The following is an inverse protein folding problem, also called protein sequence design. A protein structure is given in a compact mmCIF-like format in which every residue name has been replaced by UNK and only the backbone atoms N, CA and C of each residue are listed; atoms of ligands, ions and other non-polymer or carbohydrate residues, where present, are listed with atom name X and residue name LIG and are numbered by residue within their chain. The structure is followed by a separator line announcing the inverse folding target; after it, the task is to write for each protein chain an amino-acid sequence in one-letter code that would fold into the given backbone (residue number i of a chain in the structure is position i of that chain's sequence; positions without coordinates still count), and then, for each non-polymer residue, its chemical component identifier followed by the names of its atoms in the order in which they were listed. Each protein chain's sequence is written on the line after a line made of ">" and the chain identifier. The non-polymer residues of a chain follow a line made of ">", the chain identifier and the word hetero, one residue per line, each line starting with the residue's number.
data_IF_686860974220
#
_entry.id   IF_686860974220
#
_cell.length_a   1.000
_cell.length_b   1.000
_cell.length_c   1.000
_cell.angle_alpha   90.00
_cell.angle_beta   90.00
_cell.angle_gamma   90.00
#
_symmetry.space_group_name_H-M   'P 1'
#
loop_
_entity.id
_entity.type
_entity.pdbx_description
1 polymer ?
#
# COMPACT_ATOMS: atom_id res chain seq x y z
N UNK A 1 -13.26 6.42 6.44
CA UNK A 1 -13.00 8.04 5.52
C UNK A 1 -12.22 8.86 6.99
N UNK A 2 -11.71 10.10 5.59
CA UNK A 2 -11.38 11.39 6.21
C UNK A 2 -11.96 12.46 5.33
N UNK A 3 -12.56 13.63 5.45
CA UNK A 3 -12.42 14.88 4.73
C UNK A 3 -12.06 15.97 5.51
N UNK A 4 -11.30 16.60 4.09
CA UNK A 4 -10.27 17.63 4.79
C UNK A 4 -11.62 19.23 5.70
N UNK A 5 -10.53 19.84 5.89
CA UNK A 5 -11.72 20.89 6.83
C UNK A 5 -12.59 21.48 5.90
N UNK A 6 -11.95 22.31 4.63
CA UNK A 6 -12.41 23.02 3.67
C UNK A 6 -14.05 21.93 2.80
N UNK A 7 -13.45 20.81 3.14
CA UNK A 7 -14.81 19.94 2.59
C UNK A 7 -14.52 19.80 0.75
N UNK A 8 -13.10 20.12 0.40
CA UNK A 8 -13.10 19.90 -0.65
C UNK A 8 -12.51 18.71 -1.26
N UNK A 9 -11.62 17.92 -0.08
CA UNK A 9 -11.13 16.29 -0.46
C UNK A 9 -12.33 15.29 0.75
N UNK A 10 -12.23 14.16 0.12
CA UNK A 10 -12.85 12.90 0.67
C UNK A 10 -12.17 11.58 0.42
N UNK A 11 -11.35 11.38 1.43
CA UNK A 11 -10.53 10.37 1.28
C UNK A 11 -11.30 9.35 1.82
N UNK A 12 -11.46 8.00 1.03
CA UNK A 12 -12.32 6.86 1.40
C UNK A 12 -11.56 4.87 1.30
N UNK A 13 -11.34 4.66 1.85
CA UNK A 13 -10.79 3.01 2.08
C UNK A 13 -11.96 2.62 0.79
N UNK A 14 -12.03 2.28 -0.24
CA UNK A 14 -13.30 1.94 -0.87
C UNK A 14 -13.05 0.05 -0.64
N UNK A 15 -13.40 -0.74 -0.30
CA UNK A 15 -13.98 -2.23 0.37
C UNK A 15 -14.10 -3.29 -0.99
N UNK A 16 -13.14 -4.31 -1.53
CA UNK A 16 -13.52 -5.13 -2.98
C UNK A 16 -14.52 -6.30 -2.47
N UNK A 17 -14.77 -6.50 -1.19
CA UNK A 17 -15.03 -7.72 -0.55
C UNK A 17 -16.96 -7.28 -1.21
N UNK A 18 -17.53 -8.32 -1.57
CA UNK A 18 -18.62 -8.27 -2.33
C UNK A 18 -18.72 -6.84 -3.48
N UNK A 19 -17.72 -6.72 -4.01
CA UNK A 19 -17.48 -5.26 -4.70
C UNK A 19 -18.54 -4.39 -4.12
N UNK A 20 -18.56 -4.00 -3.23
CA UNK A 20 -19.03 -2.75 -2.68
C UNK A 20 -18.07 -1.43 -2.24
N UNK A 21 -16.96 -1.31 -3.15
CA UNK A 21 -16.19 -0.49 -3.59
C UNK A 21 -17.20 0.06 -4.76
N UNK A 22 -17.90 -0.62 -6.02
CA UNK A 22 -18.73 -0.34 -7.29
C UNK A 22 -19.06 0.90 -6.62
N UNK A 23 -20.13 0.75 -5.24
CA UNK A 23 -20.99 1.49 -5.15
C UNK A 23 -20.84 3.48 -4.73
N UNK A 24 -19.25 3.77 -5.10
CA UNK A 24 -18.42 4.88 -5.27
C UNK A 24 -18.21 5.38 -6.35
N UNK A 25 -18.32 6.54 -6.92
CA UNK A 25 -17.62 7.20 -8.04
C UNK A 25 -16.39 7.72 -7.61
N UNK A 26 -15.22 7.45 -7.54
CA UNK A 26 -13.98 8.15 -6.90
C UNK A 26 -13.99 9.03 -8.06
N UNK A 27 -13.59 10.41 -8.03
CA UNK A 27 -12.48 11.52 -8.75
C UNK A 27 -11.41 10.94 -8.60
N UNK A 28 -10.60 10.54 -8.19
CA UNK A 28 -9.30 9.38 -8.05
C UNK A 28 -9.65 8.26 -7.75
N UNK A 29 -9.34 7.11 -8.33
CA UNK A 29 -9.08 5.53 -8.05
C UNK A 29 -7.90 5.15 -7.56
N UNK A 30 -7.66 5.18 -6.36
CA UNK A 30 -6.08 4.38 -6.11
C UNK A 30 -6.42 3.11 -6.33
N UNK A 31 -5.28 2.13 -6.72
CA UNK A 31 -5.18 0.69 -6.79
C UNK A 31 -3.77 0.68 -6.60
N UNK A 32 -3.70 -0.13 -4.94
CA UNK A 32 -2.30 -0.40 -4.75
C UNK A 32 -1.73 -1.89 -4.84
N UNK A 33 -3.18 -2.75 -5.21
CA UNK A 33 -2.32 -3.84 -5.16
C UNK A 33 -3.58 -4.81 -5.84
N UNK A 34 -3.73 -5.46 -6.62
CA UNK A 34 -4.65 -7.03 -7.13
C UNK A 34 -4.02 -8.40 -6.31
N UNK A 35 -5.50 -8.90 -5.55
CA UNK A 35 -4.78 -10.03 -4.97
C UNK A 35 -5.81 -10.42 -4.71
N UNK A 36 -5.51 -12.17 -5.26
CA UNK A 36 -6.71 -13.09 -4.70
C UNK A 36 -6.80 -12.84 -3.03
N UNK A 37 -8.14 -12.26 -2.41
CA UNK A 37 -8.67 -12.56 -1.51
C UNK A 37 -10.16 -12.51 -1.52
N UNK A 38 -10.56 -12.86 -0.06
CA UNK A 38 -12.41 -13.44 -0.10
C UNK A 38 -13.11 -14.64 -1.00
N UNK A 39 -11.60 -15.27 -0.92
CA UNK A 39 -12.12 -16.66 -1.73
C UNK A 39 -13.98 -17.35 -1.07
N UNK A 40 -14.32 -17.08 -0.30
CA UNK A 40 -15.58 -16.87 -0.24
C UNK A 40 -16.92 -16.66 -0.80
N UNK A 41 -16.04 -15.38 -2.10
CA UNK A 41 -17.08 -14.44 -2.84
C UNK A 41 -16.61 -14.66 -3.95
N UNK A 42 -14.89 -14.68 -4.22
CA UNK A 42 -14.47 -14.41 -5.92
C UNK A 42 -14.04 -15.67 -5.92
N UNK A 43 -14.40 -16.27 -7.00
CA UNK A 43 -13.87 -17.18 -8.26
C UNK A 43 -12.41 -17.88 -7.70
N UNK A 44 -11.76 -16.80 -8.69
CA UNK A 44 -10.86 -16.96 -8.79
C UNK A 44 -9.82 -15.24 -8.73
N UNK A 45 -8.52 -15.47 -9.98
CA UNK A 45 -7.74 -13.95 -9.58
C UNK A 45 -8.75 -13.42 -10.85
N UNK A 46 -9.30 -13.86 -11.78
CA UNK A 46 -9.86 -12.90 -12.90
C UNK A 46 -11.18 -12.59 -12.38
N UNK A 47 -11.91 -12.92 -11.47
CA UNK A 47 -12.94 -12.53 -10.82
C UNK A 47 -12.90 -11.43 -10.00
N UNK A 48 -11.56 -10.92 -9.51
CA UNK A 48 -10.99 -10.39 -8.64
C UNK A 48 -10.77 -8.75 -9.98
N UNK A 49 -9.90 -9.38 -10.90
CA UNK A 49 -9.65 -8.42 -12.38
C UNK A 49 -10.61 -7.27 -12.22
N UNK A 50 -11.98 -8.83 -12.66
CA UNK A 50 -12.49 -8.20 -13.56
C UNK A 50 -14.00 -7.06 -12.56
N UNK A 51 -13.40 -7.23 -11.22
CA UNK A 51 -13.98 -6.49 -10.63
C UNK A 51 -13.20 -4.81 -10.20
N UNK A 52 -12.41 -4.87 -10.09
CA UNK A 52 -11.35 -4.17 -10.17
C UNK A 52 -11.31 -3.16 -11.62
N UNK A 53 -11.96 -3.90 -12.77
CA UNK A 53 -11.68 -3.45 -13.77
C UNK A 53 -12.49 -2.37 -13.58
N UNK A 54 -14.18 -2.78 -13.10
CA UNK A 54 -15.42 -2.24 -13.22
C UNK A 54 -15.08 -1.30 -12.50
N UNK A 55 -14.34 -0.92 -10.99
CA UNK A 55 -13.74 0.18 -9.99
C UNK A 55 -13.42 1.31 -11.09
N UNK A 56 -12.41 0.53 -11.57
CA UNK A 56 -11.77 1.50 -12.31
C UNK A 56 -12.13 2.73 -13.57
N UNK A 57 -12.83 1.84 -14.18
CA UNK A 57 -13.69 2.98 -14.94
C UNK A 57 -15.15 3.57 -14.42
N UNK A 58 -14.87 3.61 -12.99
CA UNK A 58 -16.03 4.64 -12.37
C UNK A 58 -14.95 5.92 -12.47
N UNK A 59 -13.85 5.65 -12.22
CA UNK A 59 -12.81 7.03 -12.01
C UNK A 59 -13.50 8.16 -12.70
N UNK A 60 -13.58 9.20 -12.39
CA UNK A 60 -14.34 10.34 -13.17
C UNK A 60 -12.85 10.80 -13.92
N UNK A 61 -11.95 11.44 -12.91
CA UNK A 61 -10.37 12.05 -13.68
C UNK A 61 -10.01 10.95 -13.79
N UNK A 62 -8.89 9.89 -12.94
CA UNK A 62 -7.61 9.48 -13.05
C UNK A 62 -8.03 8.43 -12.22
N UNK A 63 -7.34 6.98 -12.80
CA UNK A 63 -6.68 6.05 -12.32
C UNK A 63 -5.44 5.90 -11.68
N UNK A 64 -4.84 6.30 -10.67
CA UNK A 64 -3.67 5.56 -9.96
C UNK A 64 -3.10 4.31 -9.30
N UNK A 65 -2.54 3.88 -10.08
CA UNK A 65 -2.44 2.63 -9.67
C UNK A 65 -0.76 2.28 -9.62
N UNK A 66 -0.73 0.90 -8.66
CA UNK A 66 1.03 0.19 -8.37
C UNK A 66 1.26 -0.03 -9.80
N UNK A 67 1.92 0.03 -10.76
CA UNK A 67 2.29 -0.79 -11.92
C UNK A 67 3.99 -1.84 -11.60
N UNK A 68 4.35 -2.35 -10.01
CA UNK A 68 4.76 -2.89 -9.93
C UNK A 68 3.93 -4.28 -9.72
N UNK A 69 2.49 -4.04 -9.54
CA UNK A 69 1.59 -5.41 -9.23
C UNK A 69 1.53 -5.60 -10.80
N UNK A 70 1.59 -6.96 -10.68
CA UNK A 70 1.51 -7.89 -12.24
C UNK A 70 0.39 -7.93 -12.94
N UNK A 71 -1.18 -7.38 -11.83
CA UNK A 71 -2.44 -7.43 -12.59
C UNK A 71 -2.85 -5.65 -12.95
N UNK A 72 -2.59 -5.10 -12.67
CA UNK A 72 -2.46 -3.62 -12.82
C UNK A 72 -2.66 -2.86 -14.65
N UNK A 73 -1.72 -3.94 -14.97
CA UNK A 73 -1.32 -3.00 -16.52
C UNK A 73 -1.97 -4.54 -17.32
N UNK A 74 -3.15 -4.53 -16.30
CA UNK A 74 -4.55 -5.60 -17.64
C UNK A 74 -5.43 -5.33 -17.49
N UNK A 75 -5.22 -3.80 -16.62
CA UNK A 75 -6.97 -2.83 -16.52
C UNK A 75 -6.58 -2.03 -17.75
N UNK A 76 -7.85 -2.10 -18.61
CA UNK A 76 -8.39 -1.09 -19.78
C UNK A 76 -9.20 -0.12 -19.31
N UNK A 77 -9.05 0.78 -18.86
CA UNK A 77 -9.65 1.86 -18.19
C UNK A 77 -10.28 3.26 -19.46
N UNK A 78 -10.91 3.89 -18.99
CA UNK A 78 -11.78 4.85 -20.20
C UNK A 78 -11.04 6.29 -19.89
N UNK A 79 -11.02 6.50 -18.57
CA UNK A 79 -10.01 7.59 -17.75
C UNK A 79 -8.48 7.23 -18.23
N UNK A 80 -7.95 8.55 -18.30
CA UNK A 80 -6.46 8.48 -18.24
C UNK A 80 -5.93 7.31 -16.62
N UNK A 81 -5.00 6.71 -17.12
CA UNK A 81 -3.73 5.90 -16.01
C UNK A 81 -2.41 6.29 -15.84
N UNK A 82 -2.51 6.19 -14.44
CA UNK A 82 -1.17 6.73 -14.36
C UNK A 82 -0.01 5.59 -13.35
N UNK A 83 0.85 4.93 -13.85
CA UNK A 83 1.42 3.81 -12.76
C UNK A 83 2.29 4.62 -11.78
N UNK A 84 2.44 4.03 -10.66
CA UNK A 84 3.40 4.36 -9.44
C UNK A 84 4.77 3.24 -9.22
N UNK A 85 5.73 3.17 -8.73
CA UNK A 85 6.34 1.57 -8.77
C UNK A 85 7.93 2.40 -8.23
N UNK A 86 8.53 1.52 -8.39
CA UNK A 86 10.27 1.27 -8.38
C UNK A 86 10.57 0.95 -9.56
N UNK A 87 9.69 0.42 -10.62
CA UNK A 87 10.20 -0.07 -11.98
C UNK A 87 10.34 1.42 -12.97
N UNK A 88 11.47 1.28 -13.83
CA UNK A 88 11.51 2.59 -14.67
C UNK A 88 10.46 2.99 -15.63
N UNK A 89 9.59 1.70 -15.86
CA UNK A 89 8.08 1.83 -16.68
C UNK A 89 7.13 2.29 -16.22
N UNK A 90 7.60 2.79 -14.86
CA UNK A 90 6.01 3.45 -14.15
C UNK A 90 6.25 5.07 -14.50
N UNK A 91 5.00 5.84 -14.17
CA UNK A 91 5.37 7.19 -14.89
C UNK A 91 5.90 8.27 -13.31
N UNK A 92 5.51 7.42 -12.24
CA UNK A 92 5.84 7.87 -11.00
C UNK A 92 6.72 6.89 -10.18
N UNK A 93 7.83 7.62 -10.34
CA UNK A 93 9.18 6.59 -9.85
C UNK A 93 9.59 6.87 -8.43
N UNK A 94 9.68 6.16 -7.49
CA UNK A 94 11.13 5.86 -6.63
C UNK A 94 12.48 5.85 -6.81
N UNK A 95 13.10 6.56 -7.06
CA UNK A 95 14.83 5.85 -6.91
C UNK A 95 15.40 6.17 -6.00
N UNK A 96 16.43 6.28 -5.90
CA UNK A 96 17.71 6.52 -5.05
C UNK A 96 17.15 6.20 -2.86
N UNK A 97 16.56 4.61 -3.18
CA UNK A 97 15.60 4.50 -1.90
C UNK A 97 16.70 3.66 -0.96
N UNK A 98 16.75 4.68 0.09
CA UNK A 98 17.26 4.12 1.29
C UNK A 98 16.80 3.38 2.38
N UNK A 99 16.57 1.95 2.61
CA UNK A 99 15.78 1.39 3.84
C UNK A 99 16.62 2.30 5.06
N UNK A 100 16.45 2.67 6.04
CA UNK A 100 17.05 2.57 7.37
C UNK A 100 15.89 2.52 8.50
N UNK A 101 16.67 2.70 9.88
CA UNK A 101 15.98 2.30 10.94
C UNK A 101 15.09 3.30 11.65
N UNK A 102 15.13 4.58 11.17
CA UNK A 102 14.53 5.45 11.62
C UNK A 102 13.54 5.70 10.26
N UNK A 103 13.42 4.90 9.11
CA UNK A 103 12.64 5.23 8.21
C UNK A 103 12.69 5.20 6.83
N UNK A 104 12.13 5.14 5.86
CA UNK A 104 12.68 5.22 4.37
C UNK A 104 13.00 6.67 3.77
N UNK A 105 13.85 6.96 2.81
CA UNK A 105 14.65 7.73 2.23
C UNK A 105 14.25 7.40 0.57
N UNK A 106 13.93 8.57 -0.06
CA UNK A 106 13.80 8.47 -1.53
C UNK A 106 13.49 9.75 -2.34
N UNK A 107 14.10 9.77 -3.61
CA UNK A 107 14.08 10.51 -4.54
C UNK A 107 12.95 10.12 -5.22
N UNK A 108 11.92 11.26 -5.84
CA UNK A 108 10.45 11.05 -6.77
C UNK A 108 10.66 11.69 -7.99
N UNK A 109 10.44 10.68 -9.11
CA UNK A 109 10.69 11.55 -10.23
C UNK A 109 8.98 11.41 -10.85
N UNK A 110 8.55 11.90 -12.03
CA UNK A 110 7.30 12.05 -12.40
C UNK A 110 7.20 12.31 -14.08
N UNK A 111 7.28 11.41 -15.01
CA UNK A 111 7.31 11.57 -16.36
C UNK A 111 8.77 11.66 -16.46
N UNK A 112 9.71 11.43 -16.05
CA UNK A 112 11.27 11.35 -15.86
C UNK A 112 11.84 12.53 -15.52
N UNK A 113 10.94 13.72 -14.83
CA UNK A 113 10.85 15.06 -14.71
C UNK A 113 11.30 14.51 -12.78
N UNK A 114 12.66 15.11 -12.43
CA UNK A 114 12.21 15.41 -10.67
C UNK A 114 11.59 16.26 -10.18
N UNK A 115 10.14 15.70 -9.05
CA UNK A 115 9.87 16.53 -8.22
C UNK A 115 10.16 16.43 -7.08
N UNK A 116 10.85 15.69 -6.43
CA UNK A 116 11.78 16.04 -5.12
C UNK A 116 11.79 15.14 -3.95
N UNK A 117 12.37 15.09 -2.93
CA UNK A 117 12.90 14.46 -1.59
C UNK A 117 11.84 13.96 -1.10
N UNK A 118 11.98 12.91 0.09
CA UNK A 118 11.01 12.52 0.48
C UNK A 118 11.75 11.12 1.86
N UNK A 119 11.09 11.96 2.75
CA UNK A 119 11.63 10.99 4.30
C UNK A 119 10.45 10.24 4.67
N UNK A 120 10.39 9.34 4.86
CA UNK A 120 9.17 8.56 5.24
C UNK A 120 8.89 7.85 6.85
N UNK A 121 8.83 8.49 7.65
CA UNK A 121 9.42 7.61 8.84
C UNK A 121 8.26 6.25 9.53
N UNK A 122 8.26 5.78 8.16
CA UNK A 122 7.81 4.59 8.21
C UNK A 122 8.41 3.08 7.46
N UNK A 123 8.11 1.91 7.70
CA UNK A 123 8.66 0.88 7.38
C UNK A 123 8.13 -0.49 5.91
N UNK A 124 9.32 -0.15 5.39
CA UNK A 124 9.54 -1.58 4.26
C UNK A 124 8.34 -1.21 2.63
N UNK A 125 8.38 -1.82 1.97
CA UNK A 125 8.62 -1.87 0.79
C UNK A 125 6.86 -1.06 0.03
N UNK A 126 5.79 -1.62 0.78
CA UNK A 126 4.36 -1.55 0.91
C UNK A 126 4.43 -0.05 1.41
N UNK A 127 4.79 0.56 2.51
CA UNK A 127 4.64 2.01 2.81
C UNK A 127 5.39 3.29 1.85
N UNK A 128 6.55 2.51 1.77
CA UNK A 128 6.95 3.26 0.32
C UNK A 128 6.16 3.15 -0.88
N UNK A 129 5.70 2.30 -1.30
CA UNK A 129 4.49 2.25 -2.72
C UNK A 129 3.45 2.74 -2.32
N UNK A 130 2.47 2.99 -0.80
CA UNK A 130 1.55 3.20 -0.83
C UNK A 130 1.38 5.27 -0.39
N UNK A 131 3.19 5.54 -0.65
CA UNK A 131 3.36 6.83 -0.14
C UNK A 131 3.20 7.51 -1.93
N UNK A 132 4.11 6.53 -2.54
CA UNK A 132 3.73 7.08 -4.17
C UNK A 132 2.95 7.42 -4.60
N UNK A 133 1.47 6.22 -4.05
CA UNK A 133 0.18 6.74 -4.43
C UNK A 133 -0.52 7.66 -4.44
N UNK A 134 -0.05 8.43 -2.81
CA UNK A 134 -0.15 9.78 -2.04
C UNK A 134 0.71 11.44 -2.62
N UNK A 135 1.97 10.71 -3.20
CA UNK A 135 2.51 12.07 -3.94
C UNK A 135 2.02 12.10 -5.27
N UNK A 136 1.54 10.29 -6.13
CA UNK A 136 0.89 11.21 -7.20
C UNK A 136 -0.41 12.06 -7.33
N UNK A 137 -1.36 11.38 -6.44
CA UNK A 137 -2.28 12.48 -6.55
C UNK A 137 -1.93 13.56 -6.07
N UNK A 138 -1.10 13.99 -5.10
CA UNK A 138 -0.68 15.62 -4.52
C UNK A 138 -0.08 16.33 -5.87
N UNK A 139 0.52 15.20 -6.75
CA UNK A 139 1.56 16.38 -8.12
C UNK A 139 0.42 16.53 -8.97
N UNK A 140 -0.71 15.67 -9.10
CA UNK A 140 -1.70 15.85 -10.02
C UNK A 140 -2.44 17.38 -9.82
N UNK A 141 -2.51 17.44 -8.56
CA UNK A 141 -3.79 18.17 -7.83
C UNK A 141 -2.56 19.75 -7.47
N UNK A 142 -1.35 19.65 -7.89
CA UNK A 142 -0.07 20.65 -8.00
C UNK A 142 0.04 21.09 -6.95
N UNK A 143 -0.16 20.20 -6.17
CA UNK A 143 1.12 20.51 -5.16
C UNK A 143 2.63 20.27 -5.01
N UNK A 144 3.12 21.65 -4.59
CA UNK A 144 4.71 21.65 -4.57
C UNK A 144 5.23 20.42 -3.29
N UNK A 145 6.08 19.83 -4.12
CA UNK A 145 6.86 18.62 -3.36
C UNK A 145 7.38 19.32 -2.16
N UNK A 146 7.52 20.33 -2.03
CA UNK A 146 8.21 20.76 -0.06
C UNK A 146 7.47 20.66 0.63
N UNK A 147 5.69 20.85 0.44
CA UNK A 147 4.75 20.49 1.15
C UNK A 147 4.44 19.55 1.21
N UNK A 148 4.20 18.80 0.81
CA UNK A 148 3.92 17.65 0.42
C UNK A 148 5.15 16.00 1.58
N UNK A 149 6.28 16.62 1.44
CA UNK A 149 7.43 16.04 2.02
C UNK A 149 6.96 16.52 3.57
N UNK A 150 6.83 17.30 3.74
CA UNK A 150 6.39 18.22 5.09
C UNK A 150 5.70 17.45 5.58
N UNK A 151 4.67 17.09 5.47
CA UNK A 151 3.61 16.19 5.94
C UNK A 151 3.86 14.82 6.10
N UNK A 152 3.96 14.60 4.86
CA UNK A 152 4.73 12.50 4.76
C UNK A 152 5.58 12.50 5.76
N UNK A 153 6.73 13.81 6.39
CA UNK A 153 7.69 13.50 7.34
C UNK A 153 6.82 13.30 8.84
N UNK A 154 5.85 13.80 8.84
CA UNK A 154 5.37 13.46 10.01
C UNK A 154 3.85 12.84 10.27
N UNK A 155 4.23 12.03 9.54
CA UNK A 155 2.79 11.19 8.87
C UNK A 155 3.17 9.64 9.74
N UNK A 156 2.82 9.22 11.28
CA UNK A 156 2.70 8.26 12.00
C UNK A 156 2.27 6.92 11.91
N UNK A 157 1.83 6.71 10.31
CA UNK A 157 0.59 6.12 10.05
C UNK A 157 -0.35 5.74 10.87
N UNK A 158 -1.04 4.36 10.18
CA UNK A 158 -2.72 4.39 10.46
C UNK A 158 -2.70 3.65 11.98
N UNK A 159 -3.67 3.79 12.55
CA UNK A 159 -3.78 2.79 13.72
C UNK A 159 -4.04 1.00 13.54
N UNK A 160 -3.52 0.60 14.44
CA UNK A 160 -3.52 -1.15 14.09
C UNK A 160 -2.33 -1.25 12.74
N UNK A 161 -1.68 -0.79 12.35
CA UNK A 161 -0.61 -0.62 11.17
C UNK A 161 0.54 -0.21 11.71
N UNK A 162 1.49 -1.37 12.47
CA UNK A 162 2.82 -1.60 12.71
C UNK A 162 2.47 -0.62 14.18
N UNK A 163 1.81 -0.94 14.67
CA UNK A 163 1.98 -0.11 16.71
C UNK A 163 2.66 -0.57 17.03
N UNK A 164 4.00 0.21 17.40
CA UNK A 164 5.32 -0.68 18.66
C UNK A 164 4.50 0.02 19.85
N UNK A 165 4.96 -0.63 20.92
CA UNK A 165 5.01 -0.68 22.26
C UNK A 165 6.30 -1.28 22.99
N UNK A 166 6.76 -0.22 23.85
CA UNK A 166 7.96 -0.91 24.10
C UNK A 166 8.05 -1.80 25.89
N UNK A 167 8.80 -2.85 26.17
CA UNK A 167 7.98 -3.14 27.47
C UNK A 167 10.18 -3.66 28.13
N UNK A 168 10.42 -2.88 28.95
CA UNK A 168 11.96 -3.13 29.39
C UNK A 168 12.61 -3.18 27.34
N UNK A 169 12.98 -4.32 27.59
CA UNK A 169 13.74 -4.56 26.07
C UNK A 169 13.36 -5.55 25.03
N UNK A 170 12.09 -5.58 25.55
CA UNK A 170 11.66 -5.92 24.56
C UNK A 170 10.00 -4.89 24.01
N UNK A 171 10.44 -4.92 22.24
CA UNK A 171 9.25 -4.31 21.05
C UNK A 171 8.32 -5.17 21.24
N UNK A 172 7.36 -5.12 21.35
CA UNK A 172 5.94 -5.62 20.19
C UNK A 172 5.63 -4.31 19.10
N UNK A 173 5.03 -5.37 18.45
CA UNK A 173 4.30 -4.52 17.46
C UNK A 173 3.04 -5.11 16.71
N UNK A 174 2.08 -4.30 16.68
CA UNK A 174 0.56 -4.76 16.72
C UNK A 174 0.46 -4.51 15.14
N UNK A 175 -0.02 -5.23 14.60
CA UNK A 175 -0.25 -5.12 13.29
C UNK A 175 -1.40 -5.92 13.03
N UNK A 176 -2.50 -5.34 12.02
CA UNK A 176 -3.74 -6.04 11.15
C UNK A 176 -3.35 -7.28 10.66
N UNK A 177 -2.27 -7.49 9.91
CA UNK A 177 -2.47 -8.38 8.96
C UNK A 177 -2.45 -9.97 9.19
N UNK A 178 -3.55 -9.88 7.99
CA UNK A 178 -4.08 -11.02 8.31
C UNK A 178 -4.08 -12.38 7.16
N UNK A 179 -2.96 -11.54 5.68
CA UNK A 179 -3.19 -12.42 4.66
C UNK A 179 -1.87 -12.39 4.49
N UNK A 180 -1.21 -13.12 3.72
CA UNK A 180 0.08 -14.11 3.65
C UNK A 180 1.27 -12.93 3.37
N UNK A 181 0.75 -12.21 2.21
CA UNK A 181 1.14 -11.10 2.02
C UNK A 181 1.42 -9.77 2.95
N UNK A 182 0.48 -9.24 3.45
CA UNK A 182 0.76 -8.46 5.02
C UNK A 182 1.26 -8.76 5.84
N UNK A 183 1.73 -10.54 6.47
CA UNK A 183 2.28 -10.89 7.01
C UNK A 183 3.42 -10.90 7.33
N UNK A 184 3.65 -11.25 5.43
CA UNK A 184 5.48 -11.44 5.13
C UNK A 184 5.99 -9.87 4.83
N UNK A 185 5.31 -8.64 4.20
CA UNK A 185 5.71 -7.38 4.71
C UNK A 185 5.75 -6.85 5.88
N UNK A 186 5.28 -6.96 6.77
CA UNK A 186 4.84 -6.73 8.17
C UNK A 186 6.70 -7.70 8.69
N UNK A 187 6.63 -8.44 8.76
CA UNK A 187 7.80 -9.06 9.44
C UNK A 187 9.07 -8.45 8.36
N UNK A 188 9.10 -7.95 6.90
CA UNK A 188 10.43 -7.35 6.61
C UNK A 188 10.58 -5.69 7.12
N UNK A 189 9.19 -4.82 7.45
CA UNK A 189 9.38 -3.97 7.84
C UNK A 189 10.14 -3.94 9.43
N UNK A 190 9.70 -5.20 10.28
CA UNK A 190 10.05 -5.67 11.31
C UNK A 190 11.34 -5.73 11.20
N UNK A 191 12.08 -5.99 10.16
CA UNK A 191 13.35 -6.61 10.39
C UNK A 191 14.66 -5.25 9.22
N UNK A 192 13.45 -4.50 8.68
CA UNK A 192 14.42 -3.26 8.39
C UNK A 192 14.48 -2.05 9.71
N UNK A 193 13.72 -1.89 10.46
CA UNK A 193 13.49 -1.18 11.92
C UNK A 193 14.66 -1.70 12.85
N UNK A 194 14.87 -3.35 12.78
CA UNK A 194 15.64 -3.77 14.13
C UNK A 194 16.22 -4.53 13.39
N UNK A 195 17.37 -4.68 12.92
CA UNK A 195 17.71 -5.37 11.75
C UNK A 195 18.97 -6.55 12.89
N UNK A 196 18.90 -6.13 14.18
CA UNK A 196 19.76 -7.20 14.82
C UNK A 196 19.35 -8.14 16.04
N UNK A 197 17.74 -7.35 16.04
CA UNK A 197 16.61 -8.35 17.42
C UNK A 197 16.54 -9.79 16.83
N UNK A 198 16.12 -9.93 17.44
CA UNK A 198 15.35 -11.52 17.12
C UNK A 198 13.56 -11.33 16.85
N UNK A 199 13.63 -11.70 15.98
CA UNK A 199 11.91 -11.69 15.29
C UNK A 199 11.11 -12.50 15.94
N UNK A 200 9.88 -12.36 16.58
CA UNK A 200 9.36 -13.60 16.82
C UNK A 200 7.90 -13.37 16.32
N UNK A 201 7.07 -14.18 15.42
CA UNK A 201 6.18 -13.51 14.66
C UNK A 201 4.94 -14.80 15.19
N UNK A 202 3.96 -13.66 15.98
CA UNK A 202 2.65 -14.23 16.79
C UNK A 202 1.32 -13.80 15.79
N UNK A 203 0.72 -15.29 14.83
CA UNK A 203 0.35 -14.98 13.71
C UNK A 203 -1.22 -15.56 14.59
N UNK A 204 -2.11 -14.69 14.72
CA UNK A 204 -4.08 -14.90 14.91
C UNK A 204 -4.42 -15.04 13.43
N UNK A 205 -4.79 -16.18 12.85
CA UNK A 205 -6.04 -16.23 11.61
C UNK A 205 -7.10 -15.69 12.13
N UNK A 206 -7.61 -15.31 10.90
CA UNK A 206 -9.13 -14.51 11.13
C UNK A 206 -9.82 -15.28 10.74
N UNK A 207 -10.17 -15.75 9.30
CA UNK A 207 -11.19 -16.87 8.87
C UNK A 207 -10.45 -18.29 8.85
N UNK A 208 -10.80 -19.53 8.49
CA UNK A 208 -10.37 -20.56 8.67
C UNK A 208 -10.35 -21.11 7.30
N UNK A 209 -11.36 -20.60 6.52
CA UNK A 209 -11.40 -20.74 4.95
C UNK A 209 -9.88 -20.31 4.30
N UNK A 210 -9.76 -18.84 4.99
CA UNK A 210 -8.06 -18.52 4.43
C UNK A 210 -6.63 -18.98 4.65
N UNK A 211 -7.24 -19.72 5.88
CA UNK A 211 -6.39 -20.13 6.63
C UNK A 211 -5.77 -21.95 6.25
N UNK A 212 -6.56 -22.54 5.65
CA UNK A 212 -6.41 -23.33 5.24
C UNK A 212 -6.04 -23.59 3.71
N UNK A 213 -6.67 -22.54 2.85
CA UNK A 213 -6.24 -22.39 1.56
C UNK A 213 -4.94 -22.07 1.46
N UNK A 214 -4.49 -20.86 1.69
CA UNK A 214 -3.46 -20.35 2.39
C UNK A 214 -2.04 -21.19 2.99
N UNK A 215 -2.37 -21.86 3.27
CA UNK A 215 -1.03 -22.28 4.95
C UNK A 215 0.05 -22.56 4.69
N UNK A 216 0.39 -22.83 3.11
CA UNK A 216 1.97 -23.37 3.21
C UNK A 216 2.40 -21.46 2.37
N UNK A 217 2.02 -20.14 2.04
CA UNK A 217 2.13 -19.36 1.83
C UNK A 217 2.45 -18.01 3.19
N UNK A 218 1.27 -19.01 4.05
CA UNK A 218 1.42 -18.33 5.55
C UNK A 218 2.58 -19.18 6.43
N UNK A 219 3.21 -20.28 5.94
CA UNK A 219 4.36 -20.78 6.59
C UNK A 219 5.65 -19.94 6.10
N UNK A 220 5.55 -19.70 4.56
CA UNK A 220 6.12 -19.23 3.94
C UNK A 220 6.36 -17.51 4.43
N UNK A 221 5.62 -17.35 5.07
CA UNK A 221 5.42 -15.71 5.01
C UNK A 221 6.59 -15.60 6.99
N UNK A 222 6.06 -16.41 7.78
CA UNK A 222 6.17 -17.03 9.31
C UNK A 222 7.54 -17.08 9.01
N UNK A 223 8.35 -18.07 8.25
CA UNK A 223 9.53 -18.37 7.66
C UNK A 223 10.82 -17.23 7.86
N UNK A 224 9.98 -15.84 7.42
CA UNK A 224 10.94 -14.65 7.39
C UNK A 224 10.86 -14.18 9.13
N UNK A 225 10.61 -14.80 9.51
CA UNK A 225 10.93 -14.72 11.34
C UNK A 225 11.69 -15.73 12.24
N UNK A 226 12.29 -15.82 12.93
CA UNK A 226 13.65 -16.44 13.58
C UNK A 226 13.18 -17.24 14.54
#
# INVERSE_FOLDING_TARGET
>A
GYASKDNKYFCLEACEYKRHFLEYSPYYAIITNIELDHIDYYKDIDDVISAYQEYANKAEKMVIACGDDPYTHSLEVNSPIFYYGLSDDNDIIAKDVEYRDDGTSFDVFVEDNYYGHFDLPLFGKHMLLNSLAVIGVCYYERLEARDVAKYLKTFGGAKRRFKENVIGDIVTIDDYAHHPTEVKVTIKAARQKYPNKKIVAILKTHTLSRTKEMADEFAEALNLAD
#
